data_IF_956473363276
#
_entry.id   IF_956473363276
#
_cell.length_a   1.000
_cell.length_b   1.000
_cell.length_c   1.000
_cell.angle_alpha   90.00
_cell.angle_beta   90.00
_cell.angle_gamma   90.00
#
_symmetry.space_group_name_H-M   'P 1'
#
loop_
_entity.id
_entity.type
_entity.pdbx_description
1 polymer ?
#
# COMPACT_ATOMS: atom_id res chain seq x y z
N UNK A 1 2.39 -6.71 -2.10
CA UNK A 1 3.05 -7.99 -1.25
C UNK A 1 3.55 -7.31 0.36
N UNK A 2 4.17 -6.04 0.70
CA UNK A 2 4.52 -5.93 2.15
C UNK A 2 2.76 -5.84 3.04
N UNK A 3 1.99 -5.29 2.24
CA UNK A 3 0.37 -4.96 2.41
C UNK A 3 -0.19 -6.17 3.77
N UNK A 4 0.22 -7.47 2.68
CA UNK A 4 -0.77 -8.67 3.33
C UNK A 4 0.38 -9.24 4.90
N UNK A 5 1.70 -8.84 4.98
CA UNK A 5 2.07 -9.37 6.39
C UNK A 5 1.87 -8.06 7.13
N UNK A 6 1.60 -7.10 7.33
CA UNK A 6 0.66 -6.19 8.87
C UNK A 6 -0.37 -6.73 8.56
N UNK A 7 -1.14 -7.09 7.78
CA UNK A 7 -2.77 -7.91 7.71
C UNK A 7 -2.77 -9.51 8.42
N UNK A 8 -1.54 -10.21 8.18
CA UNK A 8 -1.17 -11.29 8.82
C UNK A 8 -0.97 -10.97 10.50
N UNK A 9 0.01 -10.10 10.39
CA UNK A 9 0.10 -10.31 11.92
C UNK A 9 -0.77 -9.34 13.19
N UNK A 10 -1.13 -8.31 12.71
CA UNK A 10 -2.46 -7.40 13.05
C UNK A 10 -3.68 -9.20 13.64
N UNK A 11 -3.32 -9.57 12.50
CA UNK A 11 -4.80 -11.26 12.71
C UNK A 11 -4.28 -12.36 13.74
N UNK A 12 -3.05 -12.67 13.58
CA UNK A 12 -2.46 -13.37 14.58
C UNK A 12 -2.02 -12.92 16.28
N UNK A 13 -2.35 -11.54 16.19
CA UNK A 13 -1.79 -11.32 17.52
C UNK A 13 -2.97 -10.47 18.53
N UNK A 14 -3.88 -10.12 17.75
CA UNK A 14 -5.02 -9.09 17.98
C UNK A 14 -5.79 -9.52 17.74
N UNK A 15 -6.37 -10.11 16.61
CA UNK A 15 -7.60 -10.49 15.77
C UNK A 15 -8.36 -11.16 17.34
N UNK A 16 -9.65 -11.05 17.36
CA UNK A 16 -10.80 -11.69 18.37
C UNK A 16 -11.52 -12.56 17.50
N UNK A 17 -11.88 -12.63 16.06
CA UNK A 17 -12.81 -13.37 14.99
C UNK A 17 -11.87 -14.48 14.23
N UNK A 18 -12.30 -15.12 14.17
CA UNK A 18 -11.74 -16.09 13.20
C UNK A 18 -11.65 -15.68 11.91
N UNK A 19 -10.96 -16.00 10.37
CA UNK A 19 -10.47 -15.11 9.68
C UNK A 19 -11.43 -15.23 8.37
N UNK A 20 -12.02 -16.86 7.96
CA UNK A 20 -13.48 -16.66 7.79
C UNK A 20 -14.43 -15.56 7.94
N UNK A 21 -14.89 -15.38 9.24
CA UNK A 21 -15.73 -14.51 9.22
C UNK A 21 -15.08 -13.10 9.08
N UNK A 22 -13.81 -12.27 9.24
CA UNK A 22 -13.20 -11.21 9.00
C UNK A 22 -13.33 -11.26 7.04
N UNK A 23 -12.93 -12.32 6.48
CA UNK A 23 -13.17 -12.23 5.02
C UNK A 23 -14.36 -12.09 4.26
N UNK A 24 -16.05 -12.75 5.00
CA UNK A 24 -17.01 -12.71 4.91
C UNK A 24 -17.42 -11.64 3.76
N UNK A 25 -17.40 -10.70 4.06
CA UNK A 25 -17.65 -9.53 3.87
C UNK A 25 -16.78 -8.84 2.48
N UNK A 26 -15.69 -9.09 2.58
CA UNK A 26 -14.74 -8.80 1.24
C UNK A 26 -15.16 -9.74 0.36
N UNK A 27 -15.22 -11.42 0.95
CA UNK A 27 -15.77 -12.09 -0.47
C UNK A 27 -16.86 -11.55 -1.06
N UNK A 28 -17.95 -11.37 -0.40
CA UNK A 28 -19.25 -11.00 -0.74
C UNK A 28 -19.33 -9.77 -1.63
N UNK A 29 -18.33 -8.71 -1.05
CA UNK A 29 -19.07 -7.20 -2.06
C UNK A 29 -17.65 -7.85 -3.46
N UNK A 30 -16.36 -8.34 -2.97
CA UNK A 30 -15.77 -8.71 -4.33
C UNK A 30 -16.92 -9.29 -5.37
N UNK A 31 -17.83 -10.44 -5.37
CA UNK A 31 -18.81 -11.56 -6.12
C UNK A 31 -19.67 -10.36 -5.95
N UNK A 32 -20.35 -10.01 -5.47
CA UNK A 32 -21.85 -9.49 -5.74
C UNK A 32 -21.72 -8.00 -6.46
N UNK A 33 -20.30 -7.45 -6.32
CA UNK A 33 -19.81 -6.06 -7.02
C UNK A 33 -20.44 -5.36 -6.39
N UNK A 34 -19.65 -3.98 -6.53
CA UNK A 34 -19.74 -2.41 -5.80
C UNK A 34 -20.28 -1.35 -6.85
N UNK A 35 -20.64 -0.15 -6.22
CA UNK A 35 -20.62 0.88 -7.14
C UNK A 35 -19.21 1.42 -7.00
N UNK A 36 -19.02 2.21 -8.04
CA UNK A 36 -17.75 3.43 -8.24
C UNK A 36 -18.67 4.70 -7.88
N UNK A 37 -17.99 5.56 -6.98
CA UNK A 37 -18.52 7.30 -7.19
C UNK A 37 -18.04 7.86 -8.56
N UNK A 38 -18.54 8.80 -9.32
CA UNK A 38 -18.28 9.12 -10.32
C UNK A 38 -16.46 9.63 -10.54
N UNK A 39 -15.98 10.30 -9.59
CA UNK A 39 -14.36 10.71 -9.32
C UNK A 39 -13.58 9.40 -9.44
N UNK A 40 -14.29 8.22 -8.66
CA UNK A 40 -13.64 7.00 -8.82
C UNK A 40 -13.39 6.46 -10.28
N UNK A 41 -14.89 6.76 -11.24
CA UNK A 41 -15.08 6.00 -11.92
C UNK A 41 -14.18 6.93 -13.28
N UNK A 42 -13.89 7.65 -13.05
CA UNK A 42 -13.19 9.41 -13.65
C UNK A 42 -11.62 8.49 -13.69
N UNK A 43 -11.12 8.37 -12.48
CA UNK A 43 -10.04 7.75 -12.37
C UNK A 43 -9.61 6.70 -12.71
N UNK A 44 -10.60 5.51 -12.99
CA UNK A 44 -10.63 4.25 -13.23
C UNK A 44 -10.22 4.65 -14.84
N UNK A 45 -10.82 5.10 -15.10
CA UNK A 45 -11.49 5.48 -17.20
C UNK A 45 -9.86 6.08 -17.30
N UNK A 46 -9.40 6.79 -16.71
CA UNK A 46 -8.37 8.25 -17.15
C UNK A 46 -6.75 7.25 -16.62
N UNK A 47 -6.85 6.79 -15.74
CA UNK A 47 -5.56 6.38 -15.16
C UNK A 47 -5.17 4.90 -14.70
N UNK A 48 -6.21 4.07 -14.34
CA UNK A 48 -6.21 2.68 -14.05
C UNK A 48 -6.27 2.10 -15.60
N UNK A 49 -7.36 2.08 -16.44
CA UNK A 49 -7.47 1.92 -17.77
C UNK A 49 -6.15 1.51 -18.40
N UNK A 50 -6.08 2.51 -19.17
CA UNK A 50 -4.40 2.29 -19.67
C UNK A 50 -2.95 1.77 -19.19
N UNK A 51 -3.25 1.88 -17.76
CA UNK A 51 -1.78 1.26 -16.59
C UNK A 51 -2.31 -0.28 -17.15
N UNK A 52 -3.15 -0.91 -17.02
CA UNK A 52 -3.71 -2.39 -17.61
C UNK A 52 -3.88 -2.55 -18.86
N UNK A 53 -4.29 -1.85 -19.77
CA UNK A 53 -4.42 -2.18 -20.98
C UNK A 53 -3.34 -2.89 -22.00
N UNK A 54 -1.73 -2.44 -21.48
CA UNK A 54 -0.36 -2.67 -22.44
C UNK A 54 -0.38 -4.43 -21.99
N UNK A 55 -0.65 -4.80 -20.82
CA UNK A 55 -0.69 -6.10 -20.36
C UNK A 55 -1.67 -7.38 -21.08
N UNK A 56 -1.75 -8.22 -21.99
CA UNK A 56 -2.59 -9.10 -22.44
C UNK A 56 -3.73 -9.73 -21.84
N UNK A 57 -2.81 -10.42 -20.45
CA UNK A 57 -3.68 -11.04 -19.74
C UNK A 57 -4.21 -10.24 -18.80
N UNK A 58 -3.70 -9.27 -18.05
CA UNK A 58 -5.11 -8.14 -17.45
C UNK A 58 -5.57 -7.11 -18.64
N UNK A 59 -5.82 -7.00 -19.27
CA UNK A 59 -6.34 -6.37 -20.54
C UNK A 59 -7.51 -7.54 -20.45
N UNK A 60 -7.39 -8.55 -20.85
CA UNK A 60 -7.99 -9.53 -20.99
C UNK A 60 -9.27 -9.96 -19.53
N UNK A 61 -8.66 -10.52 -18.46
CA UNK A 61 -8.90 -10.66 -17.51
C UNK A 61 -10.26 -9.33 -16.79
N UNK A 62 -9.86 -8.00 -17.25
CA UNK A 62 -10.54 -6.67 -16.69
C UNK A 62 -11.41 -6.20 -17.55
N UNK A 63 -11.18 -6.88 -18.55
CA UNK A 63 -12.13 -6.56 -19.71
C UNK A 63 -14.04 -6.32 -19.38
N UNK A 64 -14.47 -7.02 -18.47
CA UNK A 64 -15.87 -7.19 -18.18
C UNK A 64 -16.00 -6.37 -16.94
N UNK A 65 -14.62 -6.26 -16.26
CA UNK A 65 -14.82 -4.73 -15.04
C UNK A 65 -14.67 -3.21 -15.95
N UNK A 66 -14.22 -3.41 -17.01
CA UNK A 66 -14.23 -1.49 -17.75
C UNK A 66 -15.72 -1.96 -18.43
N UNK A 67 -16.41 -2.83 -19.12
CA UNK A 67 -17.82 -2.75 -19.34
C UNK A 67 -18.80 -2.99 -18.11
N UNK A 68 -18.66 -3.44 -16.69
CA UNK A 68 -19.21 -3.07 -16.09
C UNK A 68 -19.64 -1.95 -15.63
N UNK A 69 -18.46 -1.07 -15.52
CA UNK A 69 -17.88 0.15 -15.34
C UNK A 69 -19.37 1.54 -15.98
N UNK A 70 -19.87 1.10 -16.97
CA UNK A 70 -20.35 1.98 -17.81
C UNK A 70 -22.03 1.53 -17.29
N UNK A 71 -22.13 0.40 -16.27
CA UNK A 71 -22.99 0.01 -15.84
C UNK A 71 -23.41 0.13 -14.49
N UNK A 72 -21.66 0.56 -13.62
CA UNK A 72 -21.86 1.36 -13.05
C UNK A 72 -21.40 0.24 -11.47
N UNK A 73 -21.16 -1.06 -11.63
CA UNK A 73 -21.04 -2.37 -10.90
C UNK A 73 -20.08 -2.59 -11.00
N UNK A 74 -18.67 -3.08 -10.12
CA UNK A 74 -17.87 -3.50 -10.27
C UNK A 74 -17.75 -4.92 -9.94
N UNK A 75 -17.49 -5.92 -10.29
CA UNK A 75 -17.00 -7.68 -9.85
C UNK A 75 -15.76 -7.96 -10.23
N UNK A 76 -15.62 -8.45 -9.03
CA UNK A 76 -14.17 -9.02 -9.12
C UNK A 76 -14.20 -10.55 -8.51
N UNK A 77 -14.36 -11.73 -9.38
CA UNK A 77 -14.74 -12.75 -9.35
C UNK A 77 -13.38 -13.49 -8.91
N UNK A 78 -12.49 -13.08 -9.72
CA UNK A 78 -11.18 -13.82 -9.11
C UNK A 78 -10.17 -13.52 -8.16
N UNK A 79 -10.47 -12.04 -7.84
CA UNK A 79 -10.29 -11.72 -6.23
C UNK A 79 -11.06 -12.44 -5.50
N UNK A 80 -12.36 -12.64 -5.38
CA UNK A 80 -13.48 -13.17 -4.67
C UNK A 80 -12.76 -13.98 -4.03
N UNK A 81 -12.82 -15.27 -5.57
CA UNK A 81 -12.56 -17.09 -5.66
C UNK A 81 -10.81 -17.09 -4.06
N UNK A 82 -9.53 -16.11 -4.87
CA UNK A 82 -8.82 -16.00 -3.85
C UNK A 82 -8.82 -15.61 -2.25
N UNK A 83 -9.51 -14.96 -2.11
CA UNK A 83 -10.49 -14.65 -1.15
C UNK A 83 -10.85 -15.48 0.32
N UNK A 84 -11.78 -15.78 -0.62
CA UNK A 84 -12.52 -17.60 -0.06
C UNK A 84 -11.18 -18.30 0.11
N UNK A 85 -10.36 -18.89 -1.20
CA UNK A 85 -9.40 -19.90 -1.09
C UNK A 85 -8.81 -19.63 0.61
N UNK A 86 -7.87 -18.15 0.56
CA UNK A 86 -7.54 -17.80 2.15
C UNK A 86 -7.88 -18.02 3.22
N UNK A 87 -9.65 -17.86 3.04
CA UNK A 87 -9.96 -17.85 4.28
C UNK A 87 -10.47 -19.47 4.56
N UNK A 88 -9.86 -20.20 4.25
CA UNK A 88 -9.99 -21.83 4.27
C UNK A 88 -8.92 -22.22 4.56
N UNK A 89 -7.93 -22.13 3.68
CA UNK A 89 -6.52 -22.31 3.80
C UNK A 89 -5.72 -21.73 4.51
N UNK A 90 -5.89 -20.62 5.49
CA UNK A 90 -4.92 -19.31 6.01
C UNK A 90 -4.17 -18.47 5.34
N UNK A 91 -3.59 -17.47 6.03
CA UNK A 91 -2.88 -16.56 5.46
C UNK A 91 -1.43 -17.00 4.80
N UNK A 92 -1.46 -18.33 5.41
CA UNK A 92 0.59 -19.33 5.01
C UNK A 92 0.16 -19.50 3.78
N UNK A 93 -0.94 -19.71 3.28
CA UNK A 93 -1.33 -20.38 1.28
C UNK A 93 -0.56 -19.16 0.83
N UNK A 94 -0.59 -17.75 1.07
CA UNK A 94 -0.06 -16.94 0.24
C UNK A 94 1.33 -16.73 0.17
N UNK A 95 2.04 -17.67 1.29
CA UNK A 95 3.87 -17.72 1.40
C UNK A 95 3.93 -18.67 1.20
N UNK A 96 3.51 -19.62 1.09
CA UNK A 96 3.98 -21.61 0.63
C UNK A 96 2.94 -22.20 0.20
N UNK A 97 1.77 -22.00 -0.31
CA UNK A 97 0.59 -22.39 -0.69
C UNK A 97 0.46 -22.12 -2.21
N UNK A 98 -0.84 -22.57 -2.36
CA UNK A 98 -1.23 -22.41 -3.97
C UNK A 98 -1.06 -20.53 -4.50
N UNK A 99 -1.84 -19.50 -3.63
CA UNK A 99 -1.36 -18.27 -3.61
C UNK A 99 -0.05 -18.40 -4.01
N UNK A 100 0.80 -18.52 -3.22
CA UNK A 100 2.48 -18.22 -3.60
C UNK A 100 2.52 -18.83 -4.88
N UNK A 101 2.27 -20.06 -5.22
CA UNK A 101 2.77 -20.62 -6.87
C UNK A 101 2.43 -20.03 -7.73
N UNK A 102 1.45 -19.61 -7.96
CA UNK A 102 0.62 -18.23 -8.64
C UNK A 102 1.30 -16.77 -8.81
N UNK A 103 1.56 -16.30 -7.59
CA UNK A 103 3.01 -15.55 -8.00
C UNK A 103 3.60 -15.44 -8.90
N UNK A 104 4.92 -16.96 -8.13
CA UNK A 104 5.74 -16.85 -8.35
C UNK A 104 5.77 -17.18 -9.97
N UNK A 105 5.16 -18.29 -10.28
CA UNK A 105 4.82 -18.65 -11.85
C UNK A 105 4.37 -17.56 -12.74
N UNK A 106 4.25 -16.29 -12.11
CA UNK A 106 3.43 -14.98 -12.85
C UNK A 106 4.77 -14.18 -12.87
N UNK A 107 5.51 -14.02 -12.17
CA UNK A 107 6.64 -13.30 -11.57
C UNK A 107 7.84 -14.09 -12.65
N UNK A 108 8.05 -14.97 -12.65
CA UNK A 108 9.17 -16.15 -14.10
C UNK A 108 8.62 -15.64 -15.24
N UNK A 109 7.70 -15.68 -15.71
CA UNK A 109 6.76 -15.52 -16.87
C UNK A 109 6.83 -13.72 -16.81
N UNK A 110 6.97 -13.19 -16.35
CA UNK A 110 6.52 -11.44 -16.73
C UNK A 110 8.39 -10.74 -16.27
N UNK A 111 9.35 -11.60 -15.62
CA UNK A 111 10.79 -11.56 -15.90
C UNK A 111 10.85 -11.19 -14.38
N UNK A 112 10.31 -11.39 -13.49
CA UNK A 112 10.28 -10.26 -12.00
C UNK A 112 11.31 -11.85 -11.68
N UNK A 113 12.29 -10.85 -10.29
CA UNK A 113 13.05 -11.60 -9.86
C UNK A 113 12.89 -12.51 -8.47
N UNK A 114 11.69 -12.20 -7.74
CA UNK A 114 11.13 -12.79 -6.55
C UNK A 114 10.83 -14.11 -6.75
N UNK A 115 11.62 -15.08 -5.85
CA UNK A 115 11.53 -16.57 -5.97
C UNK A 115 10.97 -17.20 -4.69
N UNK A 116 10.27 -18.72 -4.65
CA UNK A 116 9.71 -18.93 -3.71
C UNK A 116 10.40 -19.17 -2.59
N UNK A 117 12.01 -18.78 -2.59
CA UNK A 117 12.71 -18.91 -1.02
C UNK A 117 12.63 -17.72 -0.66
N UNK A 118 12.22 -16.35 -1.45
CA UNK A 118 12.25 -15.11 -0.92
C UNK A 118 10.71 -14.92 -0.18
N UNK A 119 9.67 -15.70 -0.52
CA UNK A 119 8.48 -15.85 0.08
C UNK A 119 8.59 -16.93 1.63
N UNK A 120 9.01 -18.22 1.00
CA UNK A 120 9.17 -18.72 2.26
C UNK A 120 10.25 -18.32 3.71
N UNK A 121 11.46 -17.75 3.36
CA UNK A 121 11.81 -16.63 3.91
C UNK A 121 11.52 -15.23 4.56
N UNK A 122 10.48 -14.74 4.16
CA UNK A 122 10.00 -13.64 4.33
C UNK A 122 9.36 -13.29 5.78
N UNK A 123 10.33 -12.40 6.49
CA UNK A 123 10.22 -12.28 8.36
C UNK A 123 9.72 -10.71 7.76
N UNK A 124 8.47 -9.96 9.17
CA UNK A 124 8.26 -9.33 9.23
C UNK A 124 9.69 -8.05 10.27
N UNK A 125 10.25 -7.47 10.32
CA UNK A 125 10.80 -6.46 10.54
C UNK A 125 9.87 -5.70 11.55
N UNK A 126 10.07 -5.89 12.83
CA UNK A 126 9.14 -4.91 13.82
C UNK A 126 10.53 -3.87 14.18
N UNK A 127 10.54 -2.86 14.00
CA UNK A 127 10.38 -1.25 13.77
C UNK A 127 10.27 -0.74 15.58
N UNK A 128 11.65 -0.23 15.98
CA UNK A 128 11.24 0.70 17.43
C UNK A 128 10.36 1.74 17.09
N UNK A 129 9.40 1.93 18.24
CA UNK A 129 9.05 2.90 18.16
C UNK A 129 9.38 4.47 19.12
N UNK A 130 9.50 5.49 18.85
CA UNK A 130 9.58 6.50 19.59
C UNK A 130 8.45 6.78 20.42
N UNK A 131 8.76 7.95 21.82
CA UNK A 131 7.83 8.18 22.51
C UNK A 131 7.92 10.10 22.43
N UNK A 132 7.50 10.74 21.87
CA UNK A 132 7.72 12.19 22.21
C UNK A 132 6.40 13.02 23.14
N UNK A 133 7.28 13.59 23.83
CA UNK A 133 5.77 14.77 24.61
C UNK A 133 5.94 15.88 24.28
N UNK A 134 4.98 16.06 23.61
CA UNK A 134 4.57 17.64 22.82
C UNK A 134 3.34 18.28 23.58
N UNK A 135 3.65 19.36 24.29
CA UNK A 135 2.64 19.87 25.10
C UNK A 135 2.12 18.66 26.27
N UNK A 136 1.10 18.64 26.44
CA UNK A 136 0.20 17.58 27.27
C UNK A 136 -0.25 16.57 26.37
N UNK A 137 0.36 16.27 25.10
CA UNK A 137 0.11 14.82 24.49
C UNK A 137 1.03 14.24 24.01
N UNK A 138 1.42 12.83 24.64
CA UNK A 138 2.36 12.11 23.95
C UNK A 138 1.99 11.03 22.69
N UNK A 139 3.01 11.15 21.85
CA UNK A 139 2.99 10.71 20.17
C UNK A 139 3.97 9.86 20.17
N UNK A 140 3.24 8.70 19.38
CA UNK A 140 4.08 7.56 19.72
C UNK A 140 3.96 7.57 18.01
N UNK A 141 5.56 7.49 17.27
CA UNK A 141 5.46 7.09 15.98
C UNK A 141 6.80 6.08 16.22
N UNK A 142 7.13 5.57 14.55
CA UNK A 142 8.30 4.77 13.76
C UNK A 142 9.16 5.63 14.05
N UNK A 143 10.50 4.76 14.78
CA UNK A 143 11.57 5.38 14.89
C UNK A 143 12.32 5.40 13.35
N UNK A 144 12.43 4.64 12.30
CA UNK A 144 12.87 4.50 11.32
C UNK A 144 12.50 3.20 10.59
N UNK A 145 12.94 2.58 9.31
CA UNK A 145 13.69 3.63 8.28
C UNK A 145 13.13 4.87 7.84
N UNK A 146 11.54 5.17 8.09
CA UNK A 146 11.13 6.10 7.90
C UNK A 146 11.35 7.51 7.98
N UNK A 147 11.32 8.04 7.39
CA UNK A 147 11.77 9.92 7.34
C UNK A 147 10.60 10.71 7.98
N UNK A 148 9.25 10.46 7.26
CA UNK A 148 8.15 10.90 7.87
C UNK A 148 8.30 11.09 9.30
N UNK A 149 7.89 10.70 10.13
CA UNK A 149 7.52 10.51 11.82
C UNK A 149 8.86 11.97 12.27
N UNK A 150 10.21 11.36 11.67
CA UNK A 150 11.50 12.06 12.28
C UNK A 150 10.72 13.91 11.93
N UNK A 151 10.51 13.96 10.58
CA UNK A 151 10.14 15.27 10.13
C UNK A 151 8.72 16.16 10.43
N UNK A 152 8.17 14.98 11.26
CA UNK A 152 6.83 15.97 11.89
C UNK A 152 7.47 16.04 13.44
N UNK A 153 8.35 14.98 14.03
CA UNK A 153 8.90 15.42 15.27
C UNK A 153 9.77 16.94 15.21
N UNK A 154 10.47 17.40 14.27
CA UNK A 154 11.51 18.23 13.97
C UNK A 154 10.06 19.62 13.82
N UNK A 155 9.27 19.26 13.33
CA UNK A 155 8.13 20.50 12.99
C UNK A 155 7.75 21.10 14.54
N UNK A 156 7.38 20.03 14.90
CA UNK A 156 6.53 20.02 16.60
C UNK A 156 7.27 20.60 17.20
N UNK A 157 8.63 20.00 17.14
CA UNK A 157 9.64 20.76 17.95
C UNK A 157 10.45 22.37 18.09
N UNK A 158 9.94 22.51 16.83
CA UNK A 158 10.28 24.23 16.12
C UNK A 158 9.22 25.13 16.78
N UNK A 159 7.91 24.59 16.70
CA UNK A 159 7.02 25.25 17.10
C UNK A 159 6.74 25.48 18.79
N UNK A 160 7.79 24.51 19.62
CA UNK A 160 7.98 24.72 20.92
C UNK A 160 9.07 26.06 21.44
N UNK A 161 9.37 26.54 20.15
CA UNK A 161 10.61 27.40 20.50
C UNK A 161 9.59 29.21 20.16
N UNK A 162 9.82 29.71 21.17
CA UNK A 162 9.10 31.10 20.78
C UNK A 162 8.22 31.92 19.88
N UNK A 163 8.28 31.19 18.59
CA UNK A 163 7.51 31.83 17.56
C UNK A 163 6.54 30.90 17.08
N UNK A 164 5.40 31.04 17.61
CA UNK A 164 4.25 29.73 16.94
C UNK A 164 4.04 30.24 15.64
N UNK A 165 5.39 30.67 15.04
CA UNK A 165 5.36 30.69 13.24
C UNK A 165 5.52 29.30 12.38
N UNK A 166 3.92 28.83 12.14
CA UNK A 166 3.99 27.37 11.91
C UNK A 166 4.65 27.32 10.17
N UNK A 167 4.52 28.68 8.88
CA UNK A 167 5.23 28.77 8.07
C UNK A 167 6.67 28.60 7.97
N UNK A 168 7.49 28.99 9.15
CA UNK A 168 8.98 29.03 9.33
C UNK A 168 9.31 27.50 9.84
N UNK A 169 8.41 26.73 10.80
CA UNK A 169 8.76 25.86 11.67
C UNK A 169 8.94 24.38 10.47
N UNK A 170 7.51 25.14 9.40
CA UNK A 170 7.62 24.15 7.97
C UNK A 170 8.61 24.28 6.69
N UNK A 171 9.47 25.52 6.57
CA UNK A 171 10.25 25.70 5.50
C UNK A 171 12.06 25.42 6.48
N UNK A 172 11.74 25.48 7.64
CA UNK A 172 13.29 24.84 8.11
C UNK A 172 13.30 23.70 7.85
N UNK A 173 11.82 22.47 8.54
CA UNK A 173 11.73 20.60 8.07
C UNK A 173 12.53 20.89 6.64
N UNK A 174 11.63 21.56 5.75
CA UNK A 174 11.99 21.08 4.45
C UNK A 174 13.34 21.29 3.73
N UNK A 175 13.86 22.88 4.41
CA UNK A 175 14.86 22.59 3.88
C UNK A 175 16.33 21.98 4.97
N UNK A 176 15.98 21.58 5.31
CA UNK A 176 16.77 20.24 6.13
C UNK A 176 16.44 19.46 5.43
N UNK A 177 15.61 18.85 5.63
CA UNK A 177 15.29 17.19 4.72
C UNK A 177 15.72 17.37 3.40
N UNK A 178 15.85 18.58 2.56
CA UNK A 178 16.20 18.38 1.11
C UNK A 178 18.56 19.10 1.61
N UNK A 179 18.87 19.18 2.51
CA UNK A 179 20.39 19.43 2.90
C UNK A 179 21.10 18.12 3.26
N UNK A 180 20.19 17.33 4.25
CA UNK A 180 20.52 16.36 4.76
C UNK A 180 20.22 15.18 4.02
N UNK A 181 19.36 14.94 3.07
CA UNK A 181 19.36 14.09 2.31
C UNK A 181 18.87 14.00 0.86
N UNK A 182 19.75 15.16 0.07
CA UNK A 182 20.46 14.98 -0.76
C UNK A 182 21.19 14.34 -1.91
N UNK A 183 21.24 12.85 -0.88
CA UNK A 183 22.48 11.72 -1.79
C UNK A 183 20.62 11.82 -2.66
N UNK A 184 19.58 11.94 -2.67
CA UNK A 184 18.68 11.61 -3.87
C UNK A 184 18.33 12.66 -4.87
N UNK A 185 19.74 13.61 -4.37
CA UNK A 185 19.27 15.13 -5.15
C UNK A 185 19.09 15.17 -7.02
N UNK A 186 19.88 14.23 -7.31
CA UNK A 186 20.03 14.30 -8.96
C UNK A 186 18.46 13.31 -9.30
N UNK A 187 18.39 12.01 -8.58
CA UNK A 187 17.39 11.38 -9.17
C UNK A 187 16.01 11.87 -8.98
N UNK A 188 16.33 12.59 -7.12
CA UNK A 188 15.20 13.09 -7.27
C UNK A 188 14.81 14.44 -8.28
N UNK A 189 15.09 15.21 -8.64
CA UNK A 189 14.92 16.19 -9.78
C UNK A 189 14.29 15.94 -10.99
N UNK A 190 14.80 14.76 -11.31
CA UNK A 190 14.06 13.74 -12.47
C UNK A 190 12.79 13.53 -11.92
N UNK A 191 13.01 12.74 -10.63
CA UNK A 191 11.75 12.08 -10.52
C UNK A 191 10.32 13.08 -9.81
N UNK A 192 10.57 14.19 -9.24
CA UNK A 192 9.84 15.44 -9.14
C UNK A 192 9.48 16.19 -10.40
N UNK A 193 10.29 16.27 -11.63
CA UNK A 193 10.16 17.00 -12.71
C UNK A 193 9.02 15.84 -13.62
N UNK A 194 9.46 14.60 -13.39
CA UNK A 194 8.00 13.60 -13.48
C UNK A 194 7.05 13.32 -13.33
N UNK A 195 6.90 13.52 -11.79
CA UNK A 195 5.75 13.41 -10.73
C UNK A 195 5.14 15.00 -11.04
N UNK A 196 5.65 15.86 -11.61
CA UNK A 196 4.84 17.46 -11.72
C UNK A 196 4.29 17.49 -12.60
N UNK A 197 4.62 16.23 -13.66
CA UNK A 197 4.14 16.15 -15.09
C UNK A 197 2.92 15.17 -15.35
N UNK A 198 2.97 14.18 -14.38
CA UNK A 198 1.64 13.53 -14.02
C UNK A 198 1.08 14.19 -12.00
N UNK A 199 0.23 14.99 -12.63
CA UNK A 199 -0.91 15.41 -11.74
C UNK A 199 -1.87 14.47 -11.01
N UNK A 200 -1.12 14.06 -9.56
CA UNK A 200 -1.91 13.65 -8.51
C UNK A 200 -3.03 12.15 -8.43
N UNK A 201 -1.84 11.30 -8.92
CA UNK A 201 -2.77 10.11 -8.28
C UNK A 201 -2.53 9.53 -7.24
N UNK A 202 -3.48 9.71 -6.06
CA UNK A 202 -3.15 9.31 -4.49
C UNK A 202 -3.87 7.32 -5.05
N UNK A 203 -2.76 6.16 -4.69
CA UNK A 203 -3.00 5.29 -4.65
C UNK A 203 -3.10 5.19 -3.34
N UNK A 204 -2.97 5.80 -2.53
CA UNK A 204 -2.61 5.30 -1.10
C UNK A 204 -3.62 5.10 -0.65
N UNK A 205 -4.30 4.41 0.56
CA UNK A 205 -5.64 4.17 0.90
C UNK A 205 -4.80 4.35 2.65
N UNK A 206 -5.58 4.84 3.93
CA UNK A 206 -5.68 5.28 5.16
C UNK A 206 -6.86 4.62 6.08
N UNK A 207 -6.59 3.61 6.77
CA UNK A 207 -7.60 3.15 7.36
C UNK A 207 -7.67 3.57 8.95
N UNK A 208 -8.56 3.79 9.31
CA UNK A 208 -7.70 4.32 11.16
C UNK A 208 -9.53 3.79 11.67
N UNK A 209 -9.23 3.38 12.13
CA UNK A 209 -9.97 2.79 13.36
C UNK A 209 -10.14 2.96 14.86
N UNK A 210 -11.09 2.83 15.80
CA UNK A 210 -10.95 3.59 17.17
C UNK A 210 -12.33 2.61 17.48
N UNK A 211 -12.22 2.03 18.88
CA UNK A 211 -13.64 1.65 19.95
C UNK A 211 -13.90 2.61 21.08
N UNK A 212 -14.91 2.27 21.82
CA UNK A 212 -15.24 2.26 23.12
C UNK A 212 -13.77 2.25 24.06
N UNK A 213 -13.07 1.38 23.93
CA UNK A 213 -11.99 1.14 25.06
C UNK A 213 -10.73 1.93 24.55
N UNK A 214 -10.73 3.13 24.04
CA UNK A 214 -9.74 3.56 23.57
C UNK A 214 -8.70 2.78 22.65
N UNK A 215 -8.84 1.64 22.10
CA UNK A 215 -8.01 0.82 21.39
C UNK A 215 -7.88 1.77 19.73
N UNK A 216 -6.99 1.94 19.57
CA UNK A 216 -6.58 2.57 18.07
C UNK A 216 -6.10 1.72 17.32
N UNK A 217 -6.52 1.72 15.70
CA UNK A 217 -5.72 1.38 15.02
C UNK A 217 -5.25 1.81 13.74
N UNK A 218 -4.75 1.84 13.12
CA UNK A 218 -4.01 2.72 11.90
C UNK A 218 -3.03 1.92 11.04
N UNK A 219 -3.65 2.04 9.95
CA UNK A 219 -3.05 0.97 8.69
C UNK A 219 -2.84 2.28 7.30
N UNK A 220 -1.70 2.13 6.71
CA UNK A 220 -1.57 2.59 5.55
C UNK A 220 -1.60 1.52 4.56
N UNK A 221 -1.78 1.83 3.17
CA UNK A 221 -1.42 0.97 1.78
C UNK A 221 -1.40 1.42 0.90
N UNK A 222 -0.21 0.90 0.18
CA UNK A 222 -0.42 1.93 -1.13
C UNK A 222 0.34 0.38 -2.02
N UNK A 223 -0.29 0.55 -3.45
CA UNK A 223 0.11 -0.18 -4.51
C UNK A 223 1.10 0.72 -5.50
N UNK A 224 1.45 2.03 -4.87
CA UNK A 224 2.29 3.33 -5.63
C UNK A 224 1.26 3.35 -6.54
N UNK A 225 1.53 3.34 -7.93
CA UNK A 225 1.19 3.61 -9.27
C UNK A 225 0.48 2.06 -10.19
N UNK A 226 1.17 0.96 -9.28
CA UNK A 226 0.44 -0.46 -10.00
C UNK A 226 1.50 -0.73 -11.56
N UNK A 227 1.46 -1.59 -11.54
CA UNK A 227 2.19 -1.89 -12.19
C UNK A 227 1.53 -2.45 -14.14
N UNK A 228 0.24 -2.31 -13.67
CA UNK A 228 -0.53 -2.69 -14.70
C UNK A 228 -0.69 -4.50 -14.79
N UNK A 229 0.04 -5.33 -14.04
CA UNK A 229 0.36 -6.56 -14.38
C UNK A 229 -0.40 -7.70 -13.28
N UNK A 230 -1.27 -8.48 -13.70
CA UNK A 230 -2.08 -9.32 -12.94
C UNK A 230 -1.29 -10.60 -12.79
N UNK A 231 -1.30 -10.96 -11.32
CA UNK A 231 -1.09 -12.19 -11.32
C UNK A 231 -2.10 -13.06 -11.75
N UNK A 232 -1.88 -14.37 -12.11
CA UNK A 232 -2.70 -15.44 -12.50
C UNK A 232 -3.28 -16.02 -11.92
N UNK A 233 -4.78 -16.30 -11.91
CA UNK A 233 -5.60 -17.06 -11.15
C UNK A 233 -6.02 -16.06 -10.08
N UNK A 234 -5.48 -14.98 -9.32
CA UNK A 234 -5.96 -14.42 -8.42
C UNK A 234 -6.62 -13.67 -8.46
N UNK A 235 -6.78 -12.79 -9.40
CA UNK A 235 -6.83 -11.04 -9.28
C UNK A 235 -6.23 -10.04 -8.52
N UNK A 236 -5.57 -10.63 -7.94
CA UNK A 236 -4.63 -9.45 -8.06
C UNK A 236 -3.70 -8.92 -8.21
N UNK A 237 -3.30 -7.65 -8.72
CA UNK A 237 -2.21 -6.85 -9.20
C UNK A 237 -1.12 -6.71 -8.45
N UNK A 238 0.37 -6.82 -9.22
CA UNK A 238 1.73 -6.47 -8.48
C UNK A 238 1.60 -4.29 -8.47
N UNK A 239 2.26 -4.54 -7.76
CA UNK A 239 2.07 -2.38 -6.86
C UNK A 239 3.89 -2.50 -8.12
N UNK A 240 4.08 -1.14 -8.24
CA UNK A 240 5.43 -0.82 -8.28
C UNK A 240 6.20 -0.18 -7.47
N UNK A 241 6.04 -0.72 -5.94
CA UNK A 241 6.36 -0.01 -4.96
C UNK A 241 8.21 0.01 -5.38
N UNK A 242 8.78 -0.73 -5.86
CA UNK A 242 10.21 -0.82 -6.00
C UNK A 242 10.80 0.42 -6.86
N UNK A 243 9.93 1.24 -7.41
CA UNK A 243 10.75 2.84 -7.67
C UNK A 243 10.30 3.28 -6.85
N UNK A 244 10.17 2.94 -5.53
CA UNK A 244 10.55 4.11 -4.27
C UNK A 244 11.64 3.91 -3.40
N UNK A 245 11.82 1.95 -3.59
CA UNK A 245 12.83 1.36 -2.55
C UNK A 245 14.02 1.01 -3.18
N UNK A 246 14.42 1.22 -4.72
CA UNK A 246 15.76 0.37 -5.11
C UNK A 246 16.88 1.43 -5.20
N UNK A 247 16.50 2.92 -4.29
CA UNK A 247 17.51 3.31 -3.88
C UNK A 247 18.21 2.98 -2.38
N UNK A 248 17.12 2.08 -2.00
CA UNK A 248 17.57 1.63 -0.50
C UNK A 248 18.32 0.31 -0.52
N UNK A 249 18.60 -0.43 -1.71
CA UNK A 249 19.23 -1.74 -1.60
C UNK A 249 20.32 -1.63 -2.45
N UNK A 250 21.20 -0.16 -2.85
CA UNK A 250 22.47 -0.13 -2.85
C UNK A 250 23.38 0.76 -2.62
N UNK A 251 23.07 0.27 -1.01
CA UNK A 251 24.22 0.54 0.08
C UNK A 251 24.82 -0.45 0.52
#
# INVERSE_FOLDING_TARGET
>A
AASDVYKRQVYERYASLPLDKLLEYPIKISKEGFKLTQPTKDYFIHSLKPMFMWHEYSKSTLKNVYEDLENGIVKLDKLSDTLNHMSIEGFNDFYIGDISKSIIQTLEIEGGHATAEDFVNYQLIEESKFNYQFKNLNLIGHAGPSIGGLMVLKYLNGLTSESDDLEQALKNVYLERQNKYEFFGERRNVINNEISKISQSSSTIQVNTSDENNFHFSITFSSGYGSGVLCKNTGMYFNNCLLYTSDAADD
#
